data_IF_893223500509
#
_entry.id   IF_893223500509
#
_cell.length_a   1.000
_cell.length_b   1.000
_cell.length_c   1.000
_cell.angle_alpha   90.00
_cell.angle_beta   90.00
_cell.angle_gamma   90.00
#
_symmetry.space_group_name_H-M   'P 1'
#
loop_
_entity.id
_entity.type
_entity.pdbx_description
1 polymer ?
#
# COMPACT_ATOMS: atom_id res chain seq x y z
N UNK A 1 -5.51 -8.23 26.78
CA UNK A 1 -5.34 -6.96 26.31
C UNK A 1 -5.92 -7.81 24.80
N UNK A 2 -7.13 -6.66 24.51
CA UNK A 2 -7.61 -7.79 22.72
C UNK A 2 -6.77 -6.59 22.44
N UNK A 3 -6.33 -7.61 21.24
CA UNK A 3 -5.36 -6.95 19.90
C UNK A 3 -6.31 -5.78 19.35
N UNK A 4 -5.15 -4.93 18.95
CA UNK A 4 -6.24 -3.68 18.36
C UNK A 4 -6.21 -3.52 16.98
N UNK A 5 -6.04 -5.08 16.60
CA UNK A 5 -6.39 -5.24 14.75
C UNK A 5 -6.73 -6.50 14.62
N UNK A 6 -7.95 -6.77 13.73
CA UNK A 6 -9.08 -7.82 13.68
C UNK A 6 -8.21 -8.59 12.33
N UNK A 7 -7.83 -9.75 12.38
CA UNK A 7 -7.28 -10.22 11.61
C UNK A 7 -8.22 -11.53 11.23
N UNK A 8 -9.20 -11.99 11.93
CA UNK A 8 -10.08 -13.14 11.68
C UNK A 8 -11.47 -12.78 11.32
N UNK A 9 -11.76 -12.11 10.81
CA UNK A 9 -12.80 -11.27 9.97
C UNK A 9 -12.61 -11.30 8.87
N UNK A 10 -13.53 -12.03 8.03
CA UNK A 10 -13.58 -12.31 6.66
C UNK A 10 -14.32 -10.88 5.93
N UNK A 11 -13.33 -10.66 5.08
CA UNK A 11 -13.78 -9.06 4.66
C UNK A 11 -14.00 -9.57 3.03
N UNK A 12 -15.55 -9.69 2.15
CA UNK A 12 -15.61 -9.81 0.66
C UNK A 12 -15.32 -8.57 0.42
N UNK A 13 -14.51 -9.35 -0.85
CA UNK A 13 -13.62 -8.24 -1.78
C UNK A 13 -14.17 -8.31 -3.01
N UNK A 14 -15.19 -9.04 -3.75
CA UNK A 14 -16.24 -9.02 -4.55
C UNK A 14 -16.76 -7.73 -4.86
N UNK A 15 -16.83 -7.13 -6.58
CA UNK A 15 -17.26 -6.09 -6.54
C UNK A 15 -16.72 -4.57 -6.56
N UNK A 16 -15.45 -5.03 -5.93
CA UNK A 16 -15.13 -3.49 -5.23
C UNK A 16 -13.98 -2.99 -6.62
N UNK A 17 -13.83 -3.84 -7.54
CA UNK A 17 -12.36 -3.43 -8.25
C UNK A 17 -11.53 -4.59 -7.46
N UNK A 18 -11.28 -5.25 -6.99
CA UNK A 18 -10.23 -5.86 -6.37
C UNK A 18 -9.92 -6.91 -7.35
N UNK A 19 -8.40 -6.64 -8.26
CA UNK A 19 -7.89 -7.72 -9.25
C UNK A 19 -7.69 -9.20 -9.08
N UNK A 20 -7.70 -9.01 -7.17
CA UNK A 20 -7.09 -10.81 -6.82
C UNK A 20 -8.55 -11.65 -6.89
N UNK A 21 -10.03 -10.83 -6.71
CA UNK A 21 -10.91 -11.64 -7.09
C UNK A 21 -11.85 -11.08 -8.01
N UNK A 22 -12.01 -9.64 -8.97
CA UNK A 22 -12.92 -9.52 -9.48
C UNK A 22 -12.29 -9.71 -11.03
N UNK A 23 -11.45 -10.23 -11.35
CA UNK A 23 -11.30 -10.68 -12.90
C UNK A 23 -11.09 -12.67 -12.82
N UNK A 24 -11.36 -13.27 -11.71
CA UNK A 24 -11.01 -14.39 -11.51
C UNK A 24 -11.77 -14.96 -12.84
N UNK A 25 -13.15 -14.70 -12.87
CA UNK A 25 -14.08 -15.12 -14.00
C UNK A 25 -13.81 -15.22 -15.37
N UNK A 26 -13.22 -13.67 -15.81
CA UNK A 26 -12.77 -13.13 -17.28
C UNK A 26 -11.43 -14.09 -17.64
N UNK A 27 -10.39 -14.44 -16.83
CA UNK A 27 -9.10 -14.80 -16.71
C UNK A 27 -9.32 -16.51 -17.21
N UNK A 28 -10.20 -16.82 -15.99
CA UNK A 28 -10.33 -18.46 -15.25
C UNK A 28 -11.34 -19.02 -15.87
N UNK A 29 -12.36 -18.21 -15.82
CA UNK A 29 -13.57 -19.19 -16.39
C UNK A 29 -14.45 -19.35 -15.37
N UNK A 30 -13.91 -18.91 -14.24
CA UNK A 30 -14.25 -19.56 -12.35
C UNK A 30 -14.59 -18.23 -11.38
N UNK A 31 -15.43 -18.30 -10.96
CA UNK A 31 -15.25 -17.62 -9.69
C UNK A 31 -15.16 -18.04 -8.47
N UNK A 32 -14.94 -19.57 -8.13
CA UNK A 32 -14.62 -20.15 -7.06
C UNK A 32 -13.28 -20.69 -6.78
N UNK A 33 -12.26 -19.90 -7.05
CA UNK A 33 -10.96 -20.25 -6.96
C UNK A 33 -10.25 -19.12 -5.93
N UNK A 34 -9.75 -20.10 -4.94
CA UNK A 34 -8.96 -19.33 -4.13
C UNK A 34 -7.82 -18.47 -4.52
N UNK A 35 -7.57 -17.19 -4.92
CA UNK A 35 -6.75 -16.53 -5.12
C UNK A 35 -5.01 -16.40 -4.62
N UNK A 36 -3.96 -16.71 -4.84
CA UNK A 36 -3.26 -17.43 -4.19
C UNK A 36 -1.82 -16.59 -5.45
N UNK A 37 -2.64 -15.87 -5.69
CA UNK A 37 -0.96 -14.71 -7.11
C UNK A 37 -1.29 -13.51 -7.01
N UNK A 38 -1.67 -12.44 -6.17
CA UNK A 38 -1.02 -11.34 -5.92
C UNK A 38 -1.14 -11.49 -4.52
N UNK A 39 0.07 -10.40 -3.75
CA UNK A 39 0.39 -10.46 -2.41
C UNK A 39 0.05 -9.73 -1.78
N UNK A 40 -1.13 -8.66 -2.06
CA UNK A 40 -2.09 -7.85 -1.19
C UNK A 40 -2.94 -8.76 -0.10
N UNK A 41 -3.03 -8.21 0.91
CA UNK A 41 -3.49 -8.81 2.03
C UNK A 41 -5.21 -8.35 1.90
N UNK A 42 -5.92 -9.80 2.37
CA UNK A 42 -6.94 -9.60 2.67
C UNK A 42 -7.55 -9.09 3.79
N UNK A 43 -6.85 -8.53 4.78
CA UNK A 43 -7.16 -7.61 6.26
C UNK A 43 -7.46 -6.55 6.09
N UNK A 44 -8.06 -6.38 7.38
CA UNK A 44 -8.29 -4.28 7.09
C UNK A 44 -6.98 -4.06 7.40
N UNK A 45 -6.94 -2.64 6.65
CA UNK A 45 -5.74 -1.79 6.86
C UNK A 45 -5.56 -1.22 8.33
N UNK A 46 -5.11 -0.49 9.23
CA UNK A 46 -4.78 -0.68 10.41
C UNK A 46 -5.43 0.83 10.36
N UNK A 47 -6.16 1.18 11.42
CA UNK A 47 -7.12 1.96 11.89
C UNK A 47 -6.27 3.66 11.60
N UNK A 48 -5.20 3.44 12.09
CA UNK A 48 -4.20 4.71 11.63
C UNK A 48 -4.14 5.69 10.33
N UNK A 49 -3.94 4.63 9.36
CA UNK A 49 -3.96 4.71 8.06
C UNK A 49 -5.11 5.26 7.60
N UNK A 50 -6.23 4.55 7.97
CA UNK A 50 -8.11 5.21 7.69
C UNK A 50 -8.07 6.67 8.14
N UNK A 51 -7.57 6.69 9.44
CA UNK A 51 -8.13 7.73 10.01
C UNK A 51 -7.46 8.53 9.77
N UNK A 52 -6.02 8.51 8.66
CA UNK A 52 -4.63 10.02 8.07
C UNK A 52 -5.86 10.00 6.73
N UNK A 53 -6.46 8.93 5.95
CA UNK A 53 -6.85 9.18 4.77
C UNK A 53 -8.15 9.90 5.03
N UNK A 54 -9.22 10.01 6.08
CA UNK A 54 -10.48 10.28 6.59
C UNK A 54 -9.97 11.81 6.76
N UNK A 55 -9.07 11.85 7.54
CA UNK A 55 -8.44 13.43 7.86
C UNK A 55 -8.10 14.74 6.75
N UNK A 56 -7.37 13.41 5.64
CA UNK A 56 -6.82 14.14 4.09
C UNK A 56 -7.92 14.24 3.42
N UNK A 57 -9.10 13.54 3.52
CA UNK A 57 -10.53 14.10 2.65
C UNK A 57 -10.88 15.06 2.90
N UNK A 58 -11.53 15.73 4.39
CA UNK A 58 -12.03 16.65 4.62
C UNK A 58 -11.30 17.83 4.15
N UNK A 59 -10.51 18.08 3.16
CA UNK A 59 -10.01 19.21 3.07
C UNK A 59 -10.41 18.90 1.69
N UNK A 60 -11.03 19.62 1.15
CA UNK A 60 -11.72 19.40 -0.41
C UNK A 60 -10.79 19.79 -1.64
N UNK A 61 -9.84 20.12 -1.72
CA UNK A 61 -9.15 20.71 -2.73
C UNK A 61 -7.89 19.70 -2.71
N UNK A 62 -7.80 18.75 -4.08
CA UNK A 62 -6.56 17.80 -4.19
C UNK A 62 -5.80 18.11 -5.56
N UNK A 63 -5.23 19.19 -5.63
CA UNK A 63 -4.33 20.04 -6.49
C UNK A 63 -2.74 19.13 -6.21
N UNK A 64 -1.96 19.51 -6.73
CA UNK A 64 -0.55 19.11 -6.74
C UNK A 64 -0.16 19.42 -5.26
N UNK A 65 0.69 18.45 -4.74
CA UNK A 65 0.89 18.09 -3.72
C UNK A 65 2.30 17.88 -3.44
N UNK A 66 3.37 18.34 -2.83
CA UNK A 66 4.61 17.97 -2.54
C UNK A 66 4.58 17.42 -0.87
N UNK A 67 5.60 16.39 -0.77
CA UNK A 67 5.90 15.39 0.26
C UNK A 67 6.33 16.39 1.50
N UNK A 68 5.44 16.13 2.32
CA UNK A 68 6.05 16.95 3.62
C UNK A 68 7.80 16.25 4.29
N UNK A 69 8.33 16.76 5.11
CA UNK A 69 9.88 16.35 5.33
C UNK A 69 9.38 15.55 6.65
N UNK A 70 8.43 15.38 7.04
CA UNK A 70 8.28 14.58 7.78
C UNK A 70 7.82 12.57 7.17
N UNK A 71 7.29 13.00 6.03
CA UNK A 71 7.21 11.55 5.08
C UNK A 71 8.68 10.90 4.57
N UNK A 72 9.64 11.76 4.48
CA UNK A 72 10.60 11.30 4.32
C UNK A 72 11.55 10.89 5.53
N UNK A 73 10.98 11.45 6.61
CA UNK A 73 11.86 11.17 7.88
C UNK A 73 11.40 9.97 8.44
N UNK A 74 9.90 9.86 7.70
CA UNK A 74 9.15 8.24 8.45
C UNK A 74 10.01 7.49 7.36
N UNK A 75 10.81 7.64 6.50
CA UNK A 75 11.31 6.20 5.79
C UNK A 75 12.72 6.16 6.34
N UNK A 76 13.20 7.16 6.92
CA UNK A 76 14.93 6.99 6.82
C UNK A 76 14.45 6.16 8.48
N UNK A 77 13.45 7.15 9.43
CA UNK A 77 13.60 6.32 10.54
C UNK A 77 13.36 4.79 10.38
N UNK A 78 12.17 4.52 9.45
CA UNK A 78 11.79 2.92 9.60
C UNK A 78 12.94 2.05 9.00
N UNK A 79 14.06 2.61 8.05
CA UNK A 79 15.11 1.92 7.80
C UNK A 79 16.41 1.72 8.54
N UNK A 80 16.37 2.88 9.52
CA UNK A 80 17.62 2.40 10.47
C UNK A 80 17.10 1.37 11.67
N UNK A 81 15.78 1.75 11.97
CA UNK A 81 14.83 0.83 13.14
C UNK A 81 14.67 -0.41 12.75
N UNK A 82 14.26 -0.81 11.25
CA UNK A 82 13.94 -2.23 10.72
C UNK A 82 15.25 -2.81 10.30
N UNK A 83 16.08 -2.09 9.82
CA UNK A 83 17.66 -2.69 9.41
C UNK A 83 18.48 -2.52 9.75
N UNK A 84 19.04 -1.15 10.71
CA UNK A 84 20.29 -0.36 10.97
C UNK A 84 20.74 0.57 10.01
N UNK A 85 19.79 0.44 8.38
CA UNK A 85 20.51 1.22 7.46
C UNK A 85 20.42 2.81 7.74
N UNK A 86 21.41 3.76 7.91
CA UNK A 86 21.38 5.12 8.12
C UNK A 86 21.27 5.57 6.76
N UNK A 87 20.30 5.89 6.10
CA UNK A 87 20.12 6.53 4.65
C UNK A 87 20.18 8.09 5.05
N UNK A 88 20.34 8.69 4.07
CA UNK A 88 20.22 10.34 3.97
C UNK A 88 19.05 10.59 2.67
N UNK A 89 18.52 11.83 3.43
CA UNK A 89 17.51 12.38 2.92
C UNK A 89 17.86 12.27 1.23
N UNK A 90 18.62 12.65 0.70
CA UNK A 90 19.33 12.89 -0.72
C UNK A 90 19.04 11.46 -1.68
N UNK A 91 19.32 10.42 -0.58
CA UNK A 91 19.39 9.11 -1.59
C UNK A 91 18.10 8.73 -1.74
N UNK A 92 17.21 9.26 -1.60
CA UNK A 92 15.52 8.73 -1.33
C UNK A 92 14.76 8.78 -2.59
N UNK A 93 14.66 8.62 -3.52
CA UNK A 93 13.76 9.46 -4.64
C UNK A 93 12.53 8.77 -5.05
N UNK A 94 11.46 9.28 -5.21
CA UNK A 94 9.76 8.53 -5.33
C UNK A 94 9.53 8.17 -6.15
N UNK A 95 9.30 6.84 -6.51
CA UNK A 95 9.11 6.44 -8.06
C UNK A 95 7.81 5.79 -7.79
N UNK A 96 6.17 6.00 -8.89
CA UNK A 96 5.12 5.29 -8.62
C UNK A 96 4.66 3.75 -9.16
N UNK A 97 5.39 2.70 -8.10
CA UNK A 97 5.62 1.69 -8.14
C UNK A 97 6.55 0.89 -8.63
N UNK A 98 7.25 -0.10 -7.88
CA UNK A 98 8.12 -1.31 -7.85
C UNK A 98 8.56 -1.15 -9.02
N UNK A 99 7.90 -1.82 -10.49
CA UNK A 99 7.63 -2.53 -11.64
C UNK A 99 7.77 -1.45 -12.23
N UNK A 100 7.52 -0.01 -12.32
CA UNK A 100 8.22 1.14 -12.95
C UNK A 100 10.05 1.72 -12.48
N UNK A 101 9.94 1.30 -11.34
CA UNK A 101 11.36 1.49 -10.66
C UNK A 101 12.52 0.90 -11.22
N UNK A 102 11.76 -0.74 -11.43
CA UNK A 102 12.59 -1.78 -11.58
C UNK A 102 13.10 -1.34 -13.37
N UNK A 103 11.92 -1.01 -14.01
CA UNK A 103 12.15 -0.56 -15.88
C UNK A 103 13.02 1.03 -15.68
N UNK A 104 12.86 1.60 -15.18
CA UNK A 104 14.11 2.85 -14.68
C UNK A 104 15.51 2.24 -14.53
N UNK A 105 15.36 1.65 -13.65
CA UNK A 105 16.52 1.04 -13.42
C UNK A 105 17.61 0.28 -14.06
N UNK A 106 16.74 -0.77 -15.10
CA UNK A 106 17.35 -1.33 -16.34
C UNK A 106 17.60 -0.50 -17.56
N UNK A 107 17.10 0.69 -17.52
CA UNK A 107 17.21 1.42 -19.06
C UNK A 107 18.25 2.32 -18.54
N UNK A 108 19.21 2.87 -17.29
CA UNK A 108 20.35 3.60 -17.37
C UNK A 108 21.43 2.47 -17.39
#
# INVERSE_FOLDING_TARGET
MSSQYDFDTIIDRHHTGAMKTDVLCERYGREDLIPLWIADMDFAVAPCITDALVRRLQHPVYGYAEAPASYWQSIIDWLDYLHGWKVKREWITYIPGIVKGIGLAVNV
#
